data_IF_750224880620
#
_entry.id   IF_750224880620
#
_cell.length_a   1.000
_cell.length_b   1.000
_cell.length_c   1.000
_cell.angle_alpha   90.00
_cell.angle_beta   90.00
_cell.angle_gamma   90.00
#
_symmetry.space_group_name_H-M   'P 1'
#
loop_
_entity.id
_entity.type
_entity.pdbx_description
1 polymer ?
#
# COMPACT_ATOMS: atom_id res chain seq x y z
N UNK A 1 -5.96 -18.08 5.43
CA UNK A 1 -5.67 -17.25 5.94
C UNK A 1 -7.06 -16.08 5.30
N UNK A 2 -6.97 -15.48 6.23
CA UNK A 2 -8.10 -14.47 6.35
C UNK A 2 -8.26 -13.75 4.90
N UNK A 3 -7.34 -13.11 4.39
CA UNK A 3 -7.51 -12.10 3.49
C UNK A 3 -7.91 -12.74 1.82
N UNK A 4 -7.38 -14.44 2.34
CA UNK A 4 -7.87 -15.05 0.54
C UNK A 4 -9.20 -15.43 0.94
N UNK A 5 -9.91 -15.85 2.26
CA UNK A 5 -11.08 -16.07 2.64
C UNK A 5 -12.36 -15.34 2.45
N UNK A 6 -11.71 -13.74 2.72
CA UNK A 6 -12.73 -12.32 2.83
C UNK A 6 -13.02 -12.50 0.88
N UNK A 7 -14.27 -12.19 0.23
CA UNK A 7 -14.61 -11.56 -1.03
C UNK A 7 -13.80 -10.24 -1.24
N UNK A 8 -14.05 -9.15 -0.41
CA UNK A 8 -13.56 -7.92 -0.45
C UNK A 8 -12.70 -7.53 -1.17
N UNK A 9 -12.87 -6.63 -2.11
CA UNK A 9 -11.77 -5.80 -3.00
C UNK A 9 -10.99 -5.58 -2.29
N UNK A 10 -9.35 -4.80 -2.68
CA UNK A 10 -8.71 -4.64 -1.91
C UNK A 10 -8.04 -3.70 -2.70
N UNK A 11 -7.38 -2.26 -2.04
CA UNK A 11 -6.50 -1.45 -2.60
C UNK A 11 -5.12 -1.31 -1.72
N UNK A 12 -3.91 -1.71 -1.91
CA UNK A 12 -3.08 -1.55 -1.70
C UNK A 12 -2.13 -0.25 -1.56
N UNK A 13 -1.80 0.15 -0.72
CA UNK A 13 -1.12 1.92 -0.36
C UNK A 13 0.67 1.37 -0.05
N UNK A 14 1.56 1.90 -0.55
CA UNK A 14 2.97 2.29 0.18
C UNK A 14 3.12 3.55 0.62
N UNK A 15 3.86 3.63 1.91
CA UNK A 15 3.96 4.73 2.69
C UNK A 15 5.30 4.53 2.69
N UNK A 16 5.91 6.03 2.59
CA UNK A 16 7.64 5.90 3.18
C UNK A 16 7.37 6.88 4.29
N UNK A 17 8.74 6.82 5.17
CA UNK A 17 8.78 8.42 5.95
C UNK A 17 9.54 9.66 5.04
N UNK A 18 9.90 11.08 5.53
CA UNK A 18 10.12 12.30 4.75
C UNK A 18 11.46 11.81 4.26
N UNK A 19 12.22 11.07 4.92
CA UNK A 19 13.83 10.94 4.38
C UNK A 19 14.39 10.19 3.35
N UNK A 20 14.59 11.61 2.20
CA UNK A 20 14.60 10.55 0.87
C UNK A 20 15.30 9.73 0.69
N UNK A 21 14.74 9.01 -0.22
CA UNK A 21 15.46 7.93 -0.48
C UNK A 21 16.61 8.26 -1.33
N UNK A 22 18.12 7.34 -0.44
CA UNK A 22 19.36 7.38 -1.15
C UNK A 22 19.75 6.51 -2.52
N UNK A 23 19.61 7.22 -3.63
CA UNK A 23 19.96 6.50 -4.94
C UNK A 23 20.72 7.09 -5.40
N UNK A 24 21.54 6.51 -6.28
CA UNK A 24 22.30 7.00 -7.38
C UNK A 24 21.69 7.44 -8.73
N UNK A 25 20.25 6.74 -8.53
CA UNK A 25 19.10 7.16 -9.98
C UNK A 25 18.63 7.90 -8.96
N UNK A 26 18.82 9.29 -9.63
CA UNK A 26 18.25 10.56 -8.91
C UNK A 26 16.23 10.54 -9.43
N UNK A 27 16.12 9.28 -10.61
CA UNK A 27 14.96 9.36 -10.98
C UNK A 27 13.95 8.51 -10.34
N UNK A 28 14.87 7.68 -9.16
CA UNK A 28 14.35 7.32 -8.38
C UNK A 28 13.82 7.94 -6.80
N UNK A 29 12.86 8.13 -6.12
CA UNK A 29 12.41 8.60 -4.93
C UNK A 29 11.62 7.88 -4.19
N UNK A 30 11.16 8.41 -3.19
CA UNK A 30 9.77 7.69 -2.41
C UNK A 30 8.65 7.38 -3.00
N UNK A 31 8.55 8.30 -4.16
CA UNK A 31 7.22 7.45 -4.80
C UNK A 31 7.46 6.17 -5.72
N UNK A 32 8.64 6.20 -6.11
CA UNK A 32 8.74 4.71 -6.70
C UNK A 32 8.75 3.86 -5.55
N UNK A 33 9.86 4.15 -4.66
CA UNK A 33 9.89 3.32 -3.22
C UNK A 33 8.87 2.73 -3.22
N UNK A 34 8.20 3.30 -2.96
CA UNK A 34 6.91 3.28 -2.27
C UNK A 34 5.81 2.05 -2.86
N UNK A 35 5.61 2.68 -4.46
CA UNK A 35 4.64 1.81 -5.48
C UNK A 35 5.55 0.30 -5.96
N UNK A 36 6.21 0.32 -5.53
CA UNK A 36 7.38 -1.06 -5.85
C UNK A 36 7.31 -1.78 -4.34
N UNK A 37 7.17 -0.90 -3.16
CA UNK A 37 6.56 -2.22 -2.19
C UNK A 37 5.47 -2.53 -2.13
N UNK A 38 4.50 -1.72 -2.44
CA UNK A 38 2.87 -1.77 -2.24
C UNK A 38 2.58 -3.48 -3.82
N UNK A 39 3.23 -2.99 -4.46
CA UNK A 39 3.76 -4.34 -5.52
C UNK A 39 4.05 -5.60 -5.30
N UNK A 40 5.16 -4.99 -4.47
CA UNK A 40 5.75 -6.40 -3.57
C UNK A 40 4.59 -7.40 -2.87
N UNK A 41 4.34 -6.26 -2.21
CA UNK A 41 2.95 -6.86 -1.65
C UNK A 41 2.01 -7.26 -2.05
N UNK A 42 1.52 -7.26 -3.13
CA UNK A 42 0.73 -7.55 -4.12
C UNK A 42 1.08 -9.56 -4.32
N UNK A 43 2.29 -9.07 -5.67
CA UNK A 43 2.78 -10.24 -5.90
C UNK A 43 2.80 -11.29 -4.21
N UNK A 44 3.07 -10.89 -3.39
CA UNK A 44 3.03 -11.91 -2.54
C UNK A 44 1.81 -12.77 -1.81
N UNK A 45 0.62 -11.97 -1.67
CA UNK A 45 -0.42 -11.81 -1.69
C UNK A 45 -1.34 -13.08 -2.72
N UNK A 46 -0.86 -12.97 -3.48
CA UNK A 46 -1.53 -13.61 -4.88
C UNK A 46 -0.83 -14.76 -4.17
N UNK A 47 1.08 -14.98 -4.58
CA UNK A 47 1.45 -16.58 -4.17
C UNK A 47 0.85 -16.76 -2.72
N UNK A 48 0.07 -16.43 -2.01
CA UNK A 48 -0.59 -17.17 -0.64
C UNK A 48 -1.94 -17.30 -1.24
N UNK A 49 -2.18 -17.30 -1.92
CA UNK A 49 -3.43 -17.72 -2.68
C UNK A 49 -4.93 -16.70 -2.51
N UNK A 50 -4.50 -14.92 -2.34
CA UNK A 50 -5.67 -14.59 -2.52
C UNK A 50 -5.54 -14.33 -4.61
N UNK A 51 -6.77 -14.17 -4.56
CA UNK A 51 -7.62 -13.98 -6.16
C UNK A 51 -6.78 -12.89 -6.70
N UNK A 52 -6.34 -12.44 -8.28
CA UNK A 52 -5.90 -11.83 -8.37
C UNK A 52 -7.06 -10.38 -8.70
N UNK A 53 -8.27 -11.03 -8.91
CA UNK A 53 -9.32 -10.59 -9.07
C UNK A 53 -9.91 -9.36 -7.96
N UNK A 54 -9.38 -9.96 -6.42
CA UNK A 54 -9.60 -8.87 -5.72
C UNK A 54 -8.79 -7.84 -5.19
N UNK A 55 -7.74 -7.85 -6.19
CA UNK A 55 -6.90 -6.79 -5.77
C UNK A 55 -6.79 -5.63 -6.91
N UNK A 56 -7.77 -4.29 -6.60
CA UNK A 56 -8.30 -3.50 -7.26
C UNK A 56 -7.56 -2.15 -7.76
N UNK A 57 -5.83 -2.13 -6.86
CA UNK A 57 -5.18 -1.02 -7.38
C UNK A 57 -4.35 -1.22 -6.40
N UNK A 58 -3.00 -0.70 -6.74
CA UNK A 58 -1.56 -0.51 -6.29
C UNK A 58 -1.42 0.62 -6.14
N UNK A 59 -0.79 1.60 -5.03
CA UNK A 59 -0.89 2.85 -4.68
C UNK A 59 0.49 3.37 -4.11
N UNK A 60 1.51 4.23 -4.99
CA UNK A 60 2.63 4.25 -4.04
C UNK A 60 1.93 6.15 -3.66
N UNK A 61 2.50 6.38 -2.09
CA UNK A 61 1.92 7.87 -1.51
C UNK A 61 3.14 7.58 -1.57
N UNK A 62 4.44 7.83 -1.53
CA UNK A 62 5.52 8.40 -0.76
C UNK A 62 5.36 8.61 0.85
N UNK A 63 5.56 9.88 0.93
CA UNK A 63 5.90 10.48 2.80
C UNK A 63 4.30 11.13 2.74
N UNK A 64 3.32 11.40 1.87
CA UNK A 64 2.26 12.30 1.48
C UNK A 64 1.29 12.12 2.62
N UNK A 65 1.20 11.01 3.14
CA UNK A 65 0.02 10.71 4.69
C UNK A 65 1.04 10.25 5.91
N UNK A 66 1.43 10.74 6.67
CA UNK A 66 2.32 9.93 7.61
C UNK A 66 1.59 9.92 8.54
N UNK A 67 2.05 8.65 9.39
CA UNK A 67 1.20 8.09 10.53
C UNK A 67 1.11 9.01 11.34
N UNK A 68 2.37 9.14 11.38
CA UNK A 68 3.00 10.23 12.72
C UNK A 68 3.14 11.61 12.36
N UNK A 69 1.92 12.46 12.13
CA UNK A 69 2.19 13.51 11.25
C UNK A 69 3.12 14.58 12.37
N UNK A 70 3.74 14.67 13.48
CA UNK A 70 4.71 15.58 14.61
C UNK A 70 5.81 15.13 14.40
N UNK A 71 6.27 13.87 13.54
CA UNK A 71 7.10 13.33 13.25
C UNK A 71 7.19 12.71 11.83
N UNK A 72 7.20 13.10 10.77
CA UNK A 72 7.38 12.83 8.90
C UNK A 72 8.77 12.32 8.93
N UNK A 73 9.44 11.77 9.55
CA UNK A 73 10.85 11.40 9.46
C UNK A 73 11.08 9.78 10.35
N UNK A 74 9.96 9.79 11.09
CA UNK A 74 9.63 8.71 12.17
C UNK A 74 9.85 7.53 11.02
N UNK A 75 10.64 6.24 11.61
CA UNK A 75 10.18 4.57 10.43
C UNK A 75 9.32 4.71 11.11
N UNK A 76 8.37 4.71 12.11
CA UNK A 76 6.55 4.40 11.74
C UNK A 76 6.13 4.82 10.44
N UNK A 77 6.31 5.45 10.20
CA UNK A 77 6.08 6.20 8.62
C UNK A 77 5.98 5.25 7.29
N UNK A 78 7.15 4.39 7.49
CA UNK A 78 7.36 3.69 6.65
C UNK A 78 6.20 2.26 6.76
N UNK A 79 5.11 1.88 6.02
CA UNK A 79 4.27 1.21 5.96
C UNK A 79 3.54 0.61 4.65
N UNK A 80 2.75 -0.42 4.57
CA UNK A 80 2.04 -0.78 3.72
C UNK A 80 0.53 -0.73 4.45
N UNK A 81 -0.65 -0.03 3.70
CA UNK A 81 -1.66 -0.12 4.45
C UNK A 81 -2.66 -1.10 3.16
N UNK A 82 -3.68 -2.09 3.45
CA UNK A 82 -4.19 -2.91 2.73
C UNK A 82 -5.93 -2.09 3.04
N UNK A 83 -6.35 -1.40 2.25
CA UNK A 83 -7.95 -1.24 2.04
C UNK A 83 -8.52 -1.70 1.87
N UNK A 84 -9.90 -2.91 2.45
CA UNK A 84 -10.90 -3.62 2.17
C UNK A 84 -11.96 -2.60 1.74
N UNK A 85 -12.56 -2.83 0.52
CA UNK A 85 -13.50 -2.08 0.42
C UNK A 85 -14.67 -2.48 0.51
N UNK A 86 -15.84 -2.12 1.22
CA UNK A 86 -17.37 -2.91 1.68
C UNK A 86 -17.94 -4.07 0.20
N UNK A 87 -17.93 -5.27 0.67
CA UNK A 87 -18.71 -6.14 -0.42
C UNK A 87 -20.17 -5.08 -0.91
N UNK A 88 -20.47 -4.28 0.32
CA UNK A 88 -21.86 -4.38 -0.04
C UNK A 88 -21.93 -2.56 -0.04
N UNK A 89 -22.58 -2.21 -1.54
CA UNK A 89 -22.50 -0.54 -1.62
C UNK A 89 -22.80 0.08 -0.43
N UNK A 90 -22.50 0.89 -0.05
CA UNK A 90 -23.31 1.73 1.21
C UNK A 90 -24.79 2.28 0.78
N UNK A 91 -24.72 2.83 -0.65
CA UNK A 91 -26.01 3.41 -1.03
C UNK A 91 -26.90 2.30 -1.24
N UNK A 92 -27.28 1.34 -0.78
CA UNK A 92 -27.84 0.12 -0.69
C UNK A 92 -29.01 0.22 0.39
N UNK A 93 -29.53 1.60 1.03
CA UNK A 93 -30.13 2.24 1.63
C UNK A 93 -31.85 2.72 0.85
#
# INVERSE_FOLDING_TARGET
RVLRQIPNEMLIEGHTDSVPYASKNTAYTNWELSSDRASAVRRMLVAQGVSPDRIGGVTGRAATQPYLTEDPKAPQNRRIVIVLKSAYPAEQK
#
